data_IF_378431009558
#
_entry.id   IF_378431009558
#
_cell.length_a   1.000
_cell.length_b   1.000
_cell.length_c   1.000
_cell.angle_alpha   90.00
_cell.angle_beta   90.00
_cell.angle_gamma   90.00
#
_symmetry.space_group_name_H-M   'P 1'
#
loop_
_entity.id
_entity.type
_entity.pdbx_description
1 polymer ?
#
# COMPACT_ATOMS: atom_id res chain seq x y z
N UNK A 1 -16.58 8.38 21.06
CA UNK A 1 -17.20 7.93 19.71
C UNK A 1 -18.93 7.62 20.34
N UNK A 2 -19.53 7.38 18.70
CA UNK A 2 -20.91 7.43 18.68
C UNK A 2 -21.23 5.62 18.83
N UNK A 3 -22.36 5.57 19.76
CA UNK A 3 -23.07 4.41 19.92
C UNK A 3 -22.80 3.45 18.71
N UNK A 4 -23.42 3.87 17.54
CA UNK A 4 -23.49 3.22 15.95
C UNK A 4 -21.71 3.11 15.61
N UNK A 5 -21.02 3.91 15.45
CA UNK A 5 -19.64 3.34 15.06
C UNK A 5 -19.28 2.58 15.92
N UNK A 6 -19.37 2.64 17.29
CA UNK A 6 -19.10 1.55 17.96
C UNK A 6 -19.76 0.20 17.55
N UNK A 7 -20.81 0.06 17.18
CA UNK A 7 -21.40 -1.33 16.37
C UNK A 7 -20.60 -1.77 15.72
N UNK A 8 -20.07 -0.72 14.43
CA UNK A 8 -19.79 -0.86 13.30
C UNK A 8 -18.36 -1.59 13.45
N UNK A 9 -17.46 -1.02 14.59
CA UNK A 9 -16.42 -1.68 15.32
C UNK A 9 -16.53 -3.13 15.45
N UNK A 10 -17.72 -3.49 16.29
CA UNK A 10 -17.97 -4.80 16.67
C UNK A 10 -17.80 -5.71 15.54
N UNK A 11 -19.17 -5.23 14.75
CA UNK A 11 -19.15 -6.14 13.75
C UNK A 11 -18.14 -6.49 12.69
N UNK A 12 -17.18 -5.46 12.32
CA UNK A 12 -16.22 -5.42 11.21
C UNK A 12 -15.23 -6.65 12.09
N UNK A 13 -15.26 -6.21 13.70
CA UNK A 13 -14.09 -7.24 13.99
C UNK A 13 -14.44 -8.70 14.52
N UNK A 14 -16.12 -9.17 14.29
CA UNK A 14 -16.38 -10.26 14.99
C UNK A 14 -16.13 -11.38 13.87
N UNK A 15 -15.17 -12.76 14.31
CA UNK A 15 -14.34 -13.57 13.44
C UNK A 15 -15.57 -14.37 12.36
N UNK A 16 -17.25 -14.39 13.48
CA UNK A 16 -18.17 -14.83 13.03
C UNK A 16 -19.08 -14.10 12.10
N UNK A 17 -18.54 -12.90 11.84
CA UNK A 17 -19.25 -12.07 10.58
C UNK A 17 -19.13 -12.21 9.52
N UNK A 18 -19.92 -12.81 9.00
CA UNK A 18 -20.05 -13.11 7.17
C UNK A 18 -19.53 -11.42 6.61
N UNK A 19 -20.57 -10.65 7.06
CA UNK A 19 -20.40 -9.47 6.16
C UNK A 19 -19.75 -8.53 6.47
N UNK A 20 -18.13 -8.69 7.46
CA UNK A 20 -17.32 -8.14 8.12
C UNK A 20 -16.91 -6.55 7.15
N UNK A 21 -16.61 -7.15 5.76
CA UNK A 21 -16.11 -6.01 4.94
C UNK A 21 -17.32 -4.87 4.55
N UNK A 22 -18.86 -5.28 4.67
CA UNK A 22 -19.55 -4.13 4.44
C UNK A 22 -19.49 -3.47 6.16
N UNK A 23 -19.05 -3.81 6.56
CA UNK A 23 -19.03 -2.96 7.75
C UNK A 23 -17.76 -1.86 8.10
N UNK A 24 -16.52 -2.71 7.45
CA UNK A 24 -15.83 -1.54 7.17
C UNK A 24 -15.84 -0.84 6.17
N UNK A 25 -16.61 -1.18 5.43
CA UNK A 25 -16.97 0.14 4.24
C UNK A 25 -18.13 0.99 4.57
N UNK A 26 -18.66 0.82 5.65
CA UNK A 26 -19.65 1.41 6.10
C UNK A 26 -18.97 2.37 7.47
N UNK A 27 -17.80 2.10 8.35
CA UNK A 27 -17.37 2.39 9.23
C UNK A 27 -16.22 3.81 7.97
N UNK A 28 -15.70 3.41 7.20
CA UNK A 28 -14.92 4.30 6.67
C UNK A 28 -15.63 5.20 6.03
N UNK A 29 -17.06 5.05 5.59
CA UNK A 29 -18.19 6.21 4.88
C UNK A 29 -18.51 7.12 6.04
N UNK A 30 -18.50 6.81 7.46
CA UNK A 30 -18.78 7.66 8.41
C UNK A 30 -17.59 7.92 9.98
N UNK A 31 -16.50 7.96 8.94
CA UNK A 31 -14.95 7.94 9.31
C UNK A 31 -15.62 9.62 10.26
N UNK A 32 -14.99 9.80 11.75
CA UNK A 32 -14.65 11.13 11.60
C UNK A 32 -12.92 10.95 12.12
N UNK A 33 -12.40 12.12 12.80
CA UNK A 33 -10.98 12.06 12.94
C UNK A 33 -10.47 11.04 13.74
N UNK A 34 -11.47 10.94 14.99
CA UNK A 34 -11.29 9.76 16.42
C UNK A 34 -11.33 8.45 15.85
N UNK A 35 -12.07 8.01 14.27
CA UNK A 35 -12.42 6.51 13.72
C UNK A 35 -11.17 6.55 13.26
N UNK A 36 -10.88 7.53 12.15
CA UNK A 36 -9.62 7.86 11.55
C UNK A 36 -8.28 6.94 11.92
N UNK A 37 -7.93 7.96 13.37
CA UNK A 37 -7.21 7.28 14.26
C UNK A 37 -6.97 6.30 14.71
N UNK A 38 -8.10 5.27 14.95
CA UNK A 38 -8.81 4.59 15.63
C UNK A 38 -8.48 2.91 14.18
N UNK A 39 -8.69 3.41 13.35
CA UNK A 39 -8.58 2.92 12.37
C UNK A 39 -6.85 2.55 11.88
N UNK A 40 -6.29 3.58 11.87
CA UNK A 40 -4.96 3.53 11.89
C UNK A 40 -3.67 2.74 13.11
N UNK A 41 -4.34 2.85 14.00
CA UNK A 41 -3.99 2.20 15.27
C UNK A 41 -4.15 0.43 15.03
N UNK A 42 -5.13 0.19 14.36
CA UNK A 42 -5.88 -1.25 14.31
C UNK A 42 -4.87 -1.67 12.96
N UNK A 43 -4.62 -1.00 11.62
CA UNK A 43 -4.07 -0.77 10.52
C UNK A 43 -2.54 -1.97 10.96
N UNK A 44 -1.63 -1.09 12.52
CA UNK A 44 -0.53 -1.17 12.56
C UNK A 44 -0.48 -2.37 13.87
N UNK A 45 -1.85 -2.93 14.21
CA UNK A 45 -2.13 -3.61 15.42
C UNK A 45 -1.20 -5.11 14.57
N UNK A 46 -0.89 -6.11 15.88
CA UNK A 46 -0.87 -7.39 15.14
C UNK A 46 -1.95 -8.33 14.76
N UNK A 47 -3.42 -8.34 14.70
CA UNK A 47 -4.02 -9.21 14.00
C UNK A 47 -4.30 -8.83 12.54
N UNK A 48 -3.48 -9.47 11.88
CA UNK A 48 -3.44 -8.99 10.40
C UNK A 48 -5.20 -9.28 9.81
N UNK A 49 -5.77 -9.88 10.33
CA UNK A 49 -7.34 -9.75 9.38
C UNK A 49 -8.08 -8.30 9.80
N UNK A 50 -8.10 -8.16 11.33
CA UNK A 50 -8.31 -6.76 11.72
C UNK A 50 -7.51 -5.83 10.87
N UNK A 51 -6.10 -5.42 10.54
CA UNK A 51 -5.52 -5.16 10.37
C UNK A 51 -6.22 -4.68 8.32
N UNK A 52 -5.97 -5.48 7.88
CA UNK A 52 -6.63 -5.57 6.44
C UNK A 52 -8.11 -4.93 6.45
N UNK A 53 -8.95 -5.41 7.43
CA UNK A 53 -10.39 -5.03 7.41
C UNK A 53 -10.32 -3.08 8.14
N UNK A 54 -9.01 -2.55 8.62
CA UNK A 54 -9.36 -1.39 8.60
C UNK A 54 -8.66 -0.66 7.38
N UNK A 55 -7.46 -1.06 6.78
CA UNK A 55 -7.25 -0.27 5.47
C UNK A 55 -7.92 -0.45 4.30
N UNK A 56 -9.16 -1.94 4.23
CA UNK A 56 -10.41 -1.31 3.50
C UNK A 56 -11.44 -0.34 4.34
N UNK A 57 -11.57 0.03 5.33
CA UNK A 57 -12.48 1.04 5.70
C UNK A 57 -11.50 2.23 5.76
N UNK A 58 -10.34 2.34 5.87
CA UNK A 58 -9.80 3.44 5.23
C UNK A 58 -9.87 4.06 3.88
N UNK A 59 -10.14 3.47 2.95
CA UNK A 59 -9.73 3.57 1.47
C UNK A 59 -11.10 4.50 1.04
N UNK A 60 -12.25 3.79 2.22
CA UNK A 60 -13.75 4.72 2.10
C UNK A 60 -13.40 5.79 2.90
N UNK A 61 -12.18 6.20 3.20
CA UNK A 61 -12.29 7.51 3.69
C UNK A 61 -11.89 8.47 3.20
N UNK A 62 -11.69 10.32 3.37
CA UNK A 62 -11.00 11.58 2.46
C UNK A 62 -9.60 11.42 3.05
N UNK A 63 -9.05 10.94 3.37
CA UNK A 63 -8.09 10.58 4.03
C UNK A 63 -6.47 9.65 3.54
N UNK A 64 -6.72 9.98 2.13
CA UNK A 64 -5.54 9.32 1.31
C UNK A 64 -4.56 8.80 2.10
N UNK A 65 -3.71 9.97 2.13
CA UNK A 65 -2.68 10.05 2.20
C UNK A 65 -1.82 9.67 3.46
N UNK A 66 -3.08 10.13 4.81
CA UNK A 66 -2.47 9.08 6.26
C UNK A 66 -2.80 8.01 6.26
N UNK A 67 -4.03 7.40 5.40
CA UNK A 67 -4.10 6.25 5.45
C UNK A 67 -2.90 5.49 4.48
N UNK A 68 -2.55 5.89 3.57
CA UNK A 68 -1.57 5.32 2.47
C UNK A 68 -0.36 5.26 3.13
N UNK A 69 0.01 6.17 4.12
CA UNK A 69 0.94 5.76 5.25
C UNK A 69 0.93 4.90 6.05
N UNK A 70 0.10 4.52 6.65
CA UNK A 70 -0.31 3.51 7.69
C UNK A 70 -0.46 2.15 7.20
N UNK A 71 -1.19 2.13 5.77
CA UNK A 71 -0.98 0.87 4.72
C UNK A 71 0.85 0.73 4.50
N UNK A 72 1.46 1.37 3.90
CA UNK A 72 2.65 0.71 3.60
C UNK A 72 3.56 0.88 4.42
N UNK A 73 3.45 1.04 5.83
CA UNK A 73 4.20 0.44 7.10
C UNK A 73 3.40 -0.84 7.07
N UNK A 74 2.59 -0.86 7.48
CA UNK A 74 2.23 -2.40 7.33
C UNK A 74 2.61 -3.33 6.29
N UNK A 75 2.50 -3.12 5.43
CA UNK A 75 2.85 -3.77 3.85
C UNK A 75 4.58 -3.99 3.74
N UNK A 76 5.06 -3.31 4.84
CA UNK A 76 6.66 -3.43 4.80
C UNK A 76 6.95 -3.85 5.96
N UNK A 77 6.05 -4.29 6.92
CA UNK A 77 6.46 -4.93 8.56
C UNK A 77 6.69 -6.09 8.10
N UNK A 78 7.80 -6.32 8.39
CA UNK A 78 8.49 -8.70 8.97
C UNK A 78 6.87 -9.51 8.98
N UNK A 79 6.28 -8.64 10.25
CA UNK A 79 5.32 -9.83 10.84
C UNK A 79 4.43 -10.14 10.07
N UNK A 80 3.80 -9.03 9.23
CA UNK A 80 3.15 -9.34 7.55
C UNK A 80 4.02 -10.08 6.35
N UNK A 81 4.83 -10.42 6.35
CA UNK A 81 5.66 -10.86 5.27
C UNK A 81 4.83 -12.18 4.60
N UNK A 82 3.78 -12.93 5.13
CA UNK A 82 3.25 -14.01 4.51
C UNK A 82 2.05 -13.08 3.96
N UNK A 83 1.39 -12.20 4.70
CA UNK A 83 0.39 -11.32 4.39
C UNK A 83 0.87 -10.39 3.19
N UNK A 84 1.62 -10.06 2.95
CA UNK A 84 1.84 -8.53 2.50
C UNK A 84 1.07 -8.27 0.78
N UNK A 85 0.51 -9.66 0.29
CA UNK A 85 0.17 -10.00 -0.90
C UNK A 85 -1.40 -9.36 -0.87
N UNK A 86 -1.55 -9.38 0.73
CA UNK A 86 -3.21 -8.95 0.61
C UNK A 86 -3.53 -7.70 0.81
N UNK A 87 -2.34 -6.62 1.72
CA UNK A 87 -2.63 -5.41 1.80
C UNK A 87 -1.85 -5.10 1.06
N UNK A 88 -0.90 -5.13 -0.33
CA UNK A 88 -0.64 -4.49 -1.48
C UNK A 88 -2.21 -4.60 -2.36
N UNK A 89 -2.78 -5.80 -2.13
CA UNK A 89 -4.24 -5.77 -3.15
C UNK A 89 -4.92 -4.41 -3.11
N UNK A 90 -5.26 -4.39 -1.65
CA UNK A 90 -6.05 -3.31 -0.83
C UNK A 90 -5.96 -1.85 -1.33
N UNK A 91 -4.38 -1.84 -1.91
CA UNK A 91 -4.36 -0.37 -2.56
C UNK A 91 -5.00 -0.13 -4.12
N UNK A 92 -5.46 -0.97 -4.47
CA UNK A 92 -6.53 -0.87 -5.51
C UNK A 92 -8.18 -0.01 -5.17
N UNK A 93 -7.95 0.33 -3.97
CA UNK A 93 -8.92 1.35 -3.49
C UNK A 93 -8.66 2.52 -3.02
N UNK A 94 -7.46 2.75 -3.64
CA UNK A 94 -6.69 4.17 -3.34
C UNK A 94 -6.40 5.06 -3.90
N UNK A 95 -6.20 6.10 -4.10
CA UNK A 95 -5.76 7.81 -5.45
C UNK A 95 -4.20 6.56 -5.18
N UNK A 96 -3.36 6.03 -5.89
CA UNK A 96 -1.57 6.16 -6.16
C UNK A 96 -0.91 7.35 -6.57
N UNK A 97 -1.76 8.24 -7.47
CA UNK A 97 -1.14 8.81 -7.61
C UNK A 97 0.31 9.62 -7.20
N UNK A 98 0.34 10.28 -6.05
CA UNK A 98 1.26 10.51 -5.38
C UNK A 98 2.76 9.44 -5.28
N UNK A 99 2.14 8.20 -5.15
CA UNK A 99 3.12 7.19 -4.59
C UNK A 99 4.00 6.19 -5.36
N UNK A 100 3.88 6.70 -6.34
CA UNK A 100 5.13 6.10 -7.45
C UNK A 100 6.62 5.51 -6.32
N UNK A 101 6.90 6.10 -5.61
CA UNK A 101 8.25 5.26 -4.27
C UNK A 101 8.01 4.69 -3.84
N UNK A 102 6.49 4.48 -3.43
CA UNK A 102 6.29 3.68 -2.44
C UNK A 102 5.71 2.40 -3.12
N UNK A 103 4.93 2.39 -4.14
CA UNK A 103 4.83 1.52 -4.58
C UNK A 103 5.89 0.58 -5.62
N UNK A 104 7.12 1.41 -5.95
CA UNK A 104 7.96 0.97 -6.52
C UNK A 104 9.01 0.23 -5.24
N UNK A 105 9.09 0.45 -4.56
CA UNK A 105 9.61 -0.26 -3.13
C UNK A 105 9.00 -1.85 -3.03
N UNK A 106 7.51 -1.38 -3.03
CA UNK A 106 7.11 -2.56 -2.86
C UNK A 106 7.40 -3.91 -3.67
N UNK A 107 7.46 -3.22 -5.29
CA UNK A 107 7.36 -4.41 -6.57
C UNK A 107 9.04 -4.56 -6.32
N UNK A 108 9.88 -3.61 -5.82
CA UNK A 108 11.55 -4.09 -5.47
C UNK A 108 12.00 -5.33 -4.53
N UNK A 109 10.97 -4.79 -3.25
CA UNK A 109 11.46 -5.55 -1.87
C UNK A 109 10.34 -6.35 -1.22
N UNK A 110 9.56 -6.67 -2.12
CA UNK A 110 8.18 -7.20 -1.82
C UNK A 110 8.19 -8.78 -1.93
N UNK A 111 7.44 -9.47 -1.50
CA UNK A 111 7.18 -10.82 -1.07
C UNK A 111 6.58 -10.76 -3.17
N UNK A 112 7.00 -12.02 -3.63
CA UNK A 112 6.55 -12.75 -5.10
C UNK A 112 5.45 -12.20 -5.55
N UNK A 113 4.01 -12.41 -4.33
CA UNK A 113 2.58 -11.63 -4.82
C UNK A 113 2.60 -10.58 -4.23
N UNK A 114 3.03 -10.06 -3.85
CA UNK A 114 3.37 -8.23 -3.85
C UNK A 114 4.11 -7.44 -4.31
N UNK A 115 5.21 -8.47 -4.91
CA UNK A 115 5.80 -7.45 -6.45
C UNK A 115 5.39 -7.37 -7.71
N UNK A 116 4.19 -8.53 -7.80
CA UNK A 116 3.61 -8.79 -8.92
C UNK A 116 2.69 -7.74 -8.97
N UNK A 117 1.66 -7.39 -7.90
CA UNK A 117 1.20 -6.56 -8.07
C UNK A 117 0.93 -5.27 -7.90
N UNK A 118 2.19 -5.12 -7.45
CA UNK A 118 3.11 -3.31 -7.29
C UNK A 118 3.46 -3.44 -8.65
N UNK A 119 3.83 -4.18 -9.70
CA UNK A 119 4.49 -4.16 -10.86
C UNK A 119 2.80 -3.92 -11.88
N UNK A 120 1.53 -4.20 -11.82
CA UNK A 120 0.33 -4.21 -12.35
C UNK A 120 -0.01 -2.43 -11.49
N UNK A 121 0.38 -1.84 -10.78
CA UNK A 121 0.13 -0.78 -9.80
C UNK A 121 1.03 0.16 -10.99
N UNK A 122 2.48 -0.32 -11.30
CA UNK A 122 3.75 0.56 -11.86
C UNK A 122 3.18 1.18 -13.19
N UNK A 123 2.53 -0.12 -13.69
CA UNK A 123 2.42 -0.44 -15.39
C UNK A 123 0.75 0.13 -15.74
N UNK A 124 -0.18 0.71 -14.67
CA UNK A 124 -1.57 1.08 -14.99
C UNK A 124 -2.12 2.59 -14.63
N UNK A 125 -1.18 2.69 -13.42
CA UNK A 125 -1.64 4.03 -12.46
C UNK A 125 -0.63 5.49 -13.32
N UNK A 126 -1.57 6.14 -13.45
CA UNK A 126 -0.93 7.60 -13.92
C UNK A 126 -0.35 8.24 -12.24
N UNK A 127 0.95 8.39 -12.83
CA UNK A 127 1.91 9.07 -11.23
C UNK A 127 2.35 10.35 -11.71
N UNK A 128 2.35 11.25 -10.41
CA UNK A 128 2.37 12.06 -10.72
C UNK A 128 4.19 12.46 -10.50
N UNK A 129 4.97 12.38 -11.46
CA UNK A 129 6.16 12.22 -11.52
C UNK A 129 6.82 13.93 -11.79
N UNK A 130 7.90 13.79 -10.27
CA UNK A 130 8.55 14.97 -10.40
C UNK A 130 10.56 14.10 -10.29
N UNK A 131 11.13 15.40 -10.75
CA UNK A 131 12.20 14.72 -10.43
C UNK A 131 13.09 14.50 -9.30
N UNK A 132 12.07 14.92 -8.22
CA UNK A 132 12.43 14.39 -6.67
C UNK A 132 12.32 12.52 -6.47
N UNK A 133 10.74 12.40 -7.08
CA UNK A 133 10.41 11.53 -7.38
C UNK A 133 11.56 10.72 -8.09
N UNK A 134 11.97 10.47 -9.38
CA UNK A 134 13.29 10.12 -9.83
C UNK A 134 14.24 9.58 -8.85
N UNK A 135 14.69 10.73 -8.67
CA UNK A 135 16.41 10.74 -7.39
C UNK A 135 15.72 9.67 -6.39
N UNK A 136 14.50 9.80 -5.70
CA UNK A 136 14.12 8.88 -5.05
C UNK A 136 14.29 7.12 -5.51
N UNK A 137 13.38 7.33 -6.26
CA UNK A 137 13.37 5.40 -7.57
C UNK A 137 14.70 5.49 -7.86
N UNK A 138 15.40 6.13 -8.21
CA UNK A 138 17.05 5.91 -8.22
C UNK A 138 17.99 4.70 -6.79
N UNK A 139 17.67 6.16 -5.97
CA UNK A 139 18.33 5.38 -4.66
C UNK A 139 17.55 4.35 -4.18
N UNK A 140 16.39 4.29 -4.47
CA UNK A 140 16.05 2.51 -4.04
C UNK A 140 16.55 1.71 -4.90
N UNK A 141 16.64 1.76 -6.61
CA UNK A 141 17.12 0.99 -7.19
C UNK A 141 18.60 0.58 -7.22
N UNK A 142 19.55 1.46 -6.76
CA UNK A 142 21.19 1.35 -6.63
C UNK A 142 20.80 0.67 -5.39
N UNK A 143 20.09 1.17 -4.27
CA UNK A 143 19.86 -0.23 -2.88
C UNK A 143 19.96 -1.26 -3.21
N UNK A 144 18.95 -1.85 -3.92
CA UNK A 144 18.39 -3.05 -4.74
C UNK A 144 19.64 -4.19 -5.64
N UNK A 145 20.09 -3.46 -5.94
CA UNK A 145 21.45 -4.06 -7.24
C UNK A 145 22.57 -4.23 -6.27
N UNK A 146 22.68 -4.01 -4.81
CA UNK A 146 23.55 -4.12 -4.22
C UNK A 146 22.83 -5.20 -3.32
N UNK A 147 21.48 -5.74 -3.27
CA UNK A 147 20.86 -6.46 -2.28
C UNK A 147 19.61 -6.80 -2.62
N UNK A 148 19.82 -7.64 -3.98
CA UNK A 148 18.77 -8.28 -4.40
C UNK A 148 17.84 -8.96 -2.99
N UNK A 149 16.52 -9.40 -3.35
CA UNK A 149 15.84 -10.07 -1.95
C UNK A 149 16.46 -11.46 -2.77
N UNK A 150 16.40 -11.50 -4.27
CA UNK A 150 16.13 -12.59 -4.31
C UNK A 150 16.98 -12.21 -6.10
N UNK A 151 18.62 -13.17 -6.01
CA UNK A 151 19.21 -12.72 -7.00
C UNK A 151 18.99 -13.34 -8.99
N UNK A 152 17.99 -14.15 -8.53
CA UNK A 152 17.84 -14.51 -9.83
C UNK A 152 16.62 -13.69 -10.86
N UNK A 153 16.26 -12.86 -9.64
CA UNK A 153 15.03 -11.91 -10.10
C UNK A 153 15.60 -10.69 -10.30
N UNK A 154 17.01 -10.46 -10.07
CA UNK A 154 17.70 -9.18 -10.57
C UNK A 154 17.87 -8.88 -11.89
N UNK A 155 18.04 -9.69 -12.89
CA UNK A 155 18.10 -9.62 -14.12
C UNK A 155 16.78 -9.47 -14.59
N UNK A 156 15.43 -9.63 -14.38
CA UNK A 156 14.20 -9.41 -15.04
C UNK A 156 14.43 -8.02 -14.23
N UNK A 157 14.60 -7.46 -12.96
CA UNK A 157 13.86 -6.13 -12.36
C UNK A 157 15.02 -5.21 -13.14
N UNK A 158 16.15 -5.97 -13.59
CA UNK A 158 17.61 -4.88 -14.42
C UNK A 158 16.30 -4.18 -15.83
N UNK A 159 15.81 -5.37 -16.39
CA UNK A 159 15.09 -5.10 -17.60
C UNK A 159 13.81 -4.37 -17.16
N UNK A 160 13.40 -4.26 -16.17
CA UNK A 160 11.58 -3.83 -16.35
C UNK A 160 12.14 -1.71 -15.60
N UNK A 161 13.04 -1.96 -14.51
CA UNK A 161 13.22 -0.61 -14.03
C UNK A 161 14.05 -0.02 -14.72
N UNK A 162 15.47 -0.43 -15.17
CA UNK A 162 15.77 0.48 -15.92
C UNK A 162 15.53 1.43 -17.24
N UNK A 163 14.87 0.38 -17.77
CA UNK A 163 14.09 1.23 -18.91
C UNK A 163 12.70 2.25 -18.46
N UNK A 164 12.10 2.15 -17.16
CA UNK A 164 11.30 2.78 -16.64
C UNK A 164 12.18 3.96 -16.28
N UNK A 165 13.06 3.70 -15.84
CA UNK A 165 13.58 5.19 -14.73
C UNK A 165 14.35 5.68 -15.92
N UNK A 166 14.39 5.71 -17.29
CA UNK A 166 15.25 5.98 -18.48
C UNK A 166 13.73 7.07 -18.79
N UNK A 167 12.67 6.59 -19.23
CA UNK A 167 11.64 7.16 -19.71
C UNK A 167 11.45 8.29 -18.62
N UNK A 168 11.12 7.88 -17.26
CA UNK A 168 10.77 9.03 -16.42
C UNK A 168 11.48 10.22 -16.43
N UNK A 169 13.10 10.17 -16.94
CA UNK A 169 13.62 11.00 -16.89
C UNK A 169 14.00 12.03 -18.46
N UNK A 170 13.37 11.65 -19.36
CA UNK A 170 13.03 11.64 -20.32
C UNK A 170 12.02 12.44 -20.74
N UNK A 171 11.20 11.96 -19.55
CA UNK A 171 9.48 13.42 -18.89
C UNK A 171 10.19 14.90 -18.81
N UNK A 172 11.67 14.86 -18.47
CA UNK A 172 12.32 16.10 -17.98
C UNK A 172 13.04 16.77 -19.01
N UNK A 173 13.50 16.18 -20.37
CA UNK A 173 14.49 16.51 -20.83
C UNK A 173 14.36 17.06 -21.72
N UNK A 174 14.74 17.89 -21.80
CA UNK A 174 14.20 19.29 -23.05
C UNK A 174 14.89 19.06 -24.39
#
# INVERSE_FOLDING_TARGET
MDEEIEKLFQRMLDPEEAEAYNFADKLGLKATEEVKDKLIELVLSDDWEAAYLACRALSKTHWNEESLDAVFKAIHDRKNKQQQGAFVQILEEFDLSQRFVDVFRVYLFGNFKASSLAKEYLDSVEFDISPRTIRKAEKHWNHYLHNPEDPDSLSIKKSEVEPMLLEMRELFSD
#
